data_IF_778892790376
#
_entry.id   IF_778892790376
#
_cell.length_a   1.000
_cell.length_b   1.000
_cell.length_c   1.000
_cell.angle_alpha   90.00
_cell.angle_beta   90.00
_cell.angle_gamma   90.00
#
_symmetry.space_group_name_H-M   'P 1'
#
loop_
_entity.id
_entity.type
_entity.pdbx_description
1 polymer ?
#
# COMPACT_ATOMS: atom_id res chain seq x y z
N UNK A 1 -59.04 -39.65 3.67
CA UNK A 1 -59.28 -38.46 4.78
C UNK A 1 -57.61 -38.29 5.07
N UNK A 2 -56.71 -39.58 5.73
CA UNK A 2 -55.68 -39.20 6.44
C UNK A 2 -54.77 -38.49 4.84
N UNK A 3 -54.63 -39.22 3.72
CA UNK A 3 -53.73 -38.53 3.06
C UNK A 3 -53.68 -37.08 2.67
N UNK A 4 -54.93 -36.49 2.65
CA UNK A 4 -55.27 -34.87 2.42
C UNK A 4 -54.50 -34.13 3.37
N UNK A 5 -54.74 -34.37 4.76
CA UNK A 5 -53.96 -33.77 6.02
C UNK A 5 -52.85 -33.74 6.09
N UNK A 6 -52.02 -35.26 5.37
CA UNK A 6 -50.30 -34.75 5.34
C UNK A 6 -50.21 -33.88 4.16
N UNK A 7 -50.78 -33.86 2.81
CA UNK A 7 -50.13 -32.83 2.28
C UNK A 7 -50.65 -31.51 2.40
N UNK A 8 -51.35 -31.00 3.47
CA UNK A 8 -51.55 -30.01 4.05
C UNK A 8 -50.57 -29.59 5.17
N UNK A 9 -50.12 -30.45 5.73
CA UNK A 9 -49.30 -30.03 6.88
C UNK A 9 -47.65 -30.17 6.02
N UNK A 10 -47.61 -30.53 5.23
CA UNK A 10 -46.41 -30.31 4.37
C UNK A 10 -46.16 -29.15 3.82
N UNK A 11 -47.21 -28.65 3.22
CA UNK A 11 -47.53 -27.36 2.43
C UNK A 11 -47.10 -26.19 3.52
N UNK A 12 -48.09 -26.41 4.69
CA UNK A 12 -47.64 -25.08 5.75
C UNK A 12 -45.96 -25.22 6.73
N UNK A 13 -45.25 -26.78 7.03
CA UNK A 13 -43.87 -26.13 6.96
C UNK A 13 -43.19 -25.75 5.86
N UNK A 14 -43.54 -25.83 4.53
CA UNK A 14 -42.69 -24.89 3.86
C UNK A 14 -42.96 -23.10 3.44
N UNK A 15 -44.02 -23.12 3.86
CA UNK A 15 -44.20 -21.69 3.88
C UNK A 15 -43.29 -20.77 5.03
N UNK A 16 -43.56 -22.02 6.51
CA UNK A 16 -42.83 -21.56 7.57
C UNK A 16 -41.28 -21.28 7.22
N UNK A 17 -40.74 -21.92 6.29
CA UNK A 17 -39.11 -21.70 6.07
C UNK A 17 -38.84 -20.50 5.38
N UNK A 18 -39.51 -19.64 4.97
CA UNK A 18 -39.47 -18.16 4.20
C UNK A 18 -39.86 -17.00 5.57
N UNK A 19 -39.23 -17.47 6.89
CA UNK A 19 -39.05 -16.34 7.56
C UNK A 19 -37.86 -16.14 8.39
N UNK A 20 -37.45 -15.11 8.08
CA UNK A 20 -36.17 -14.36 8.75
C UNK A 20 -34.90 -14.68 8.95
N UNK A 21 -34.38 -14.65 7.44
CA UNK A 21 -32.93 -14.32 7.97
C UNK A 21 -33.14 -12.68 8.76
N UNK A 22 -32.10 -12.59 9.33
CA UNK A 22 -31.78 -11.08 10.22
C UNK A 22 -31.57 -10.94 8.24
N UNK A 23 -32.46 -9.58 8.42
CA UNK A 23 -31.56 -8.60 7.38
C UNK A 23 -30.51 -7.75 8.41
N UNK A 24 -29.29 -8.63 8.22
CA UNK A 24 -28.26 -7.48 8.48
C UNK A 24 -28.87 -6.14 8.30
N UNK A 25 -29.55 -5.62 9.73
CA UNK A 25 -29.39 -3.54 9.13
C UNK A 25 -27.59 -3.08 9.11
N UNK A 26 -27.42 -2.72 7.42
CA UNK A 26 -26.29 -2.33 7.53
C UNK A 26 -27.20 -0.66 8.03
N UNK A 27 -26.23 -0.89 9.07
CA UNK A 27 -26.01 0.55 9.66
C UNK A 27 -25.56 1.13 8.91
N UNK A 28 -26.41 2.36 8.36
CA UNK A 28 -25.25 3.84 7.53
C UNK A 28 -23.81 3.63 8.10
N UNK A 29 -22.74 3.86 7.22
CA UNK A 29 -21.37 4.07 8.53
C UNK A 29 -21.33 5.22 9.00
N UNK A 30 -20.80 5.45 10.63
CA UNK A 30 -21.05 6.36 10.74
C UNK A 30 -20.84 7.64 10.30
N UNK A 31 -21.24 8.74 10.33
CA UNK A 31 -20.96 9.90 9.67
C UNK A 31 -19.27 10.11 9.45
N UNK A 32 -18.84 9.70 8.03
CA UNK A 32 -17.08 10.01 8.18
C UNK A 32 -16.64 11.38 9.03
N UNK A 33 -15.14 11.23 9.24
CA UNK A 33 -15.10 12.48 9.68
C UNK A 33 -14.83 13.63 8.67
N UNK A 34 -15.35 14.89 8.95
CA UNK A 34 -15.50 15.82 8.15
C UNK A 34 -14.27 17.27 8.43
N UNK A 35 -13.74 17.66 7.53
CA UNK A 35 -12.75 18.47 7.84
C UNK A 35 -13.06 19.78 6.87
N UNK A 36 -12.68 21.05 7.57
CA UNK A 36 -13.19 22.38 7.34
C UNK A 36 -12.37 23.01 6.17
N UNK A 37 -10.55 22.57 6.41
CA UNK A 37 -10.33 23.12 5.38
C UNK A 37 -8.88 22.12 4.66
N UNK A 38 -8.64 20.98 5.47
CA UNK A 38 -8.00 20.24 4.42
C UNK A 38 -8.20 18.77 5.61
N UNK A 39 -7.61 17.62 4.43
CA UNK A 39 -7.48 16.02 5.16
C UNK A 39 -6.62 15.45 4.36
N UNK A 40 -5.90 14.66 5.22
CA UNK A 40 -4.86 13.48 4.82
C UNK A 40 -5.82 12.69 5.13
N UNK A 41 -5.68 11.49 4.52
CA UNK A 41 -6.24 10.03 4.71
C UNK A 41 -5.15 8.80 4.09
N UNK A 42 -4.81 8.23 4.41
CA UNK A 42 -3.86 6.83 4.11
C UNK A 42 -4.11 5.92 5.41
N UNK A 43 -3.35 4.88 4.72
CA UNK A 43 -3.66 3.10 5.47
C UNK A 43 -2.82 3.19 6.96
N UNK A 44 -2.17 4.57 7.31
CA UNK A 44 -1.27 4.42 8.30
C UNK A 44 -1.34 5.61 9.36
N UNK A 45 -2.15 5.95 10.56
CA UNK A 45 -1.77 7.19 11.22
C UNK A 45 -0.30 7.88 11.11
N UNK A 46 0.56 7.05 11.49
CA UNK A 46 1.97 8.04 11.16
C UNK A 46 2.16 8.68 9.94
N UNK A 47 1.65 8.09 8.47
CA UNK A 47 1.84 8.99 7.22
C UNK A 47 0.78 9.83 7.17
N UNK A 48 -0.48 9.44 7.67
CA UNK A 48 -1.37 10.73 7.10
C UNK A 48 -1.28 11.59 8.74
N UNK A 49 -0.41 11.88 9.57
CA UNK A 49 -0.12 12.45 10.59
C UNK A 49 1.20 13.51 10.10
N UNK A 50 2.06 12.63 9.28
CA UNK A 50 3.08 13.22 8.92
C UNK A 50 2.32 14.39 7.47
N UNK A 51 1.61 14.04 6.52
CA UNK A 51 0.71 14.47 5.15
C UNK A 51 0.27 15.87 5.90
N UNK A 52 0.04 15.70 7.34
CA UNK A 52 -1.31 16.92 7.81
C UNK A 52 -0.16 17.92 8.50
N UNK A 53 0.97 17.56 8.99
CA UNK A 53 1.88 18.28 9.44
C UNK A 53 2.46 18.99 8.31
N UNK A 54 2.70 19.03 7.35
CA UNK A 54 3.28 19.20 6.03
C UNK A 54 2.33 19.99 5.63
N UNK A 55 0.70 20.29 5.47
CA UNK A 55 -0.47 20.94 5.50
C UNK A 55 -0.86 22.27 6.46
N UNK A 56 0.07 21.59 7.62
CA UNK A 56 -0.05 22.86 8.48
C UNK A 56 1.10 24.01 8.58
N UNK A 57 2.13 23.50 7.71
CA UNK A 57 3.76 24.39 7.46
C UNK A 57 3.02 25.21 6.29
N UNK A 58 1.88 25.03 5.46
CA UNK A 58 1.81 25.76 4.16
C UNK A 58 2.12 25.13 3.17
N UNK A 59 2.47 23.79 3.26
CA UNK A 59 2.64 22.82 1.79
C UNK A 59 0.83 22.89 1.50
N UNK A 60 1.10 22.67 0.42
CA UNK A 60 -0.16 22.33 -0.41
C UNK A 60 -0.48 20.46 -0.46
N UNK A 61 -1.71 20.20 -1.30
CA UNK A 61 -2.16 19.05 -1.31
C UNK A 61 -0.84 17.93 -1.95
N UNK A 62 -0.23 18.35 -2.89
CA UNK A 62 0.62 17.91 -3.13
C UNK A 62 2.34 17.47 -2.86
N UNK A 63 2.63 18.33 -1.96
CA UNK A 63 3.49 18.64 -0.96
C UNK A 63 2.70 17.29 0.12
N UNK A 64 1.78 17.60 0.95
CA UNK A 64 1.39 16.61 1.68
C UNK A 64 1.65 15.14 0.96
N UNK A 65 0.91 14.55 -0.30
CA UNK A 65 1.57 13.41 -0.86
C UNK A 65 2.04 13.22 -0.72
N UNK A 66 3.44 13.67 -1.40
CA UNK A 66 4.47 13.54 -1.54
C UNK A 66 4.91 12.85 -0.10
N UNK A 67 4.99 13.47 1.20
CA UNK A 67 5.53 13.18 2.22
C UNK A 67 4.90 12.03 3.11
N UNK A 68 3.25 11.60 2.97
CA UNK A 68 2.61 11.13 3.12
C UNK A 68 3.17 9.49 2.18
N UNK A 69 3.26 9.75 1.34
CA UNK A 69 3.52 8.38 0.44
C UNK A 69 5.34 7.58 0.89
N UNK A 70 6.00 8.61 1.12
CA UNK A 70 7.36 8.63 1.39
C UNK A 70 7.52 7.52 2.98
N UNK A 71 6.46 8.15 3.95
CA UNK A 71 5.87 7.67 5.24
C UNK A 71 5.31 6.44 5.27
N UNK A 72 4.67 6.44 4.06
CA UNK A 72 3.89 4.89 3.88
C UNK A 72 5.09 3.85 3.55
N UNK A 73 6.01 3.89 2.81
CA UNK A 73 6.73 3.45 2.56
C UNK A 73 7.96 2.72 4.16
N UNK A 74 7.53 3.51 4.80
CA UNK A 74 8.38 3.01 6.24
C UNK A 74 7.45 2.15 7.10
N UNK A 75 6.31 3.20 6.87
CA UNK A 75 4.79 2.32 8.43
C UNK A 75 4.38 1.54 7.73
N UNK A 76 4.05 1.62 6.49
CA UNK A 76 3.30 -0.12 5.59
C UNK A 76 3.90 -0.49 4.35
N UNK A 77 5.10 -1.31 4.29
CA UNK A 77 6.03 -1.44 3.45
C UNK A 77 5.50 -3.06 2.72
N UNK A 78 4.19 -3.56 3.08
CA UNK A 78 3.58 -4.65 2.48
C UNK A 78 2.93 -3.93 1.51
N UNK A 79 2.35 -2.30 0.79
CA UNK A 79 2.12 -1.45 -0.11
C UNK A 79 2.60 -0.75 -0.13
N UNK A 80 3.21 0.51 0.94
CA UNK A 80 3.98 1.61 0.38
C UNK A 80 5.41 1.09 0.16
N UNK A 81 5.99 1.81 -0.65
CA UNK A 81 7.33 1.75 -1.19
C UNK A 81 7.93 2.70 -1.92
N UNK A 82 9.25 1.95 -2.16
CA UNK A 82 10.33 2.79 -3.05
C UNK A 82 10.75 2.19 -4.13
N UNK A 83 10.69 1.04 -4.38
CA UNK A 83 11.15 -0.16 -5.17
C UNK A 83 9.92 -0.67 -6.14
N UNK A 84 8.60 -0.15 -6.20
CA UNK A 84 7.41 -0.14 -6.91
C UNK A 84 6.62 1.40 -7.51
N UNK A 85 5.66 1.21 -7.51
CA UNK A 85 4.91 1.96 -8.50
C UNK A 85 3.62 2.83 -8.15
N UNK A 86 3.08 3.62 -8.75
CA UNK A 86 1.81 4.00 -8.22
C UNK A 86 0.91 4.63 -9.59
N UNK A 87 -0.25 5.27 -8.91
CA UNK A 87 -0.98 6.20 -10.22
C UNK A 87 -1.51 7.52 -9.07
N UNK A 88 -1.44 8.41 -9.58
CA UNK A 88 -1.68 9.52 -9.20
C UNK A 88 -3.24 10.07 -10.05
N UNK A 89 -4.10 10.46 -9.84
CA UNK A 89 -5.18 11.45 -9.73
C UNK A 89 -5.52 12.49 -8.95
N UNK A 90 -5.08 13.76 -9.68
CA UNK A 90 -6.12 15.19 -9.21
C UNK A 90 -6.85 15.78 -9.57
N UNK A 91 -6.88 17.08 -9.02
CA UNK A 91 -7.84 18.20 -9.44
C UNK A 91 -7.45 19.34 -8.83
N UNK A 92 -7.36 20.52 -9.39
CA UNK A 92 -6.63 21.55 -9.07
C UNK A 92 -7.67 22.66 -8.70
N UNK A 93 -7.72 24.05 -7.98
CA UNK A 93 -8.78 24.65 -7.37
C UNK A 93 -9.86 25.38 -8.54
N UNK A 94 -9.28 25.61 -9.84
CA UNK A 94 -9.33 26.38 -10.92
C UNK A 94 -9.94 24.75 -11.36
N UNK A 95 -10.20 23.66 -10.97
CA UNK A 95 -10.74 22.72 -11.73
C UNK A 95 -10.11 22.24 -12.73
N UNK A 96 -8.90 22.11 -13.25
CA UNK A 96 -7.85 21.33 -14.26
C UNK A 96 -7.82 19.98 -13.42
N UNK A 97 -7.84 18.94 -13.99
CA UNK A 97 -7.46 17.80 -13.68
C UNK A 97 -6.77 17.26 -14.56
N UNK A 98 -5.95 16.06 -13.99
CA UNK A 98 -5.16 15.32 -14.40
C UNK A 98 -4.37 13.77 -13.93
N UNK A 99 -3.99 13.35 -14.31
CA UNK A 99 -3.55 11.37 -14.07
C UNK A 99 -2.06 11.56 -14.42
N UNK A 100 -1.12 10.85 -13.12
CA UNK A 100 0.19 10.65 -13.44
C UNK A 100 0.07 9.07 -13.09
N UNK A 101 0.67 8.03 -14.02
CA UNK A 101 1.02 7.31 -14.21
C UNK A 101 2.69 6.96 -14.35
N UNK A 102 3.24 6.51 -12.95
CA UNK A 102 4.32 6.21 -12.76
C UNK A 102 4.86 4.38 -12.11
N UNK A 103 3.90 3.30 -12.85
CA UNK A 103 4.26 2.37 -12.67
C UNK A 103 5.24 1.30 -12.77
N UNK A 104 5.88 0.66 -12.21
CA UNK A 104 7.02 -0.16 -12.80
C UNK A 104 6.92 -0.25 -14.25
N UNK A 105 8.08 -0.38 -15.25
CA UNK A 105 8.35 -1.01 -16.40
C UNK A 105 9.05 -2.18 -16.56
N UNK A 106 9.12 -2.69 -17.55
CA UNK A 106 9.57 -4.20 -17.92
C UNK A 106 11.43 -3.39 -18.29
N UNK A 107 12.31 -4.14 -17.66
CA UNK A 107 13.93 -3.85 -17.99
C UNK A 107 14.24 -3.87 -19.56
N UNK A 108 14.62 -2.88 -19.68
CA UNK A 108 15.16 -2.84 -20.97
C UNK A 108 15.55 -4.19 -22.07
N UNK A 109 15.95 -4.91 -21.28
CA UNK A 109 16.60 -6.36 -21.97
C UNK A 109 15.75 -7.41 -21.56
N UNK A 110 13.89 -7.05 -21.60
CA UNK A 110 12.71 -7.71 -21.29
C UNK A 110 12.81 -8.68 -22.52
N UNK A 111 12.31 -9.50 -22.72
CA UNK A 111 11.84 -10.10 -24.09
C UNK A 111 10.85 -11.45 -23.86
N UNK A 112 10.00 -11.47 -24.89
CA UNK A 112 8.81 -12.37 -24.59
C UNK A 112 9.00 -13.63 -24.03
N UNK A 113 10.60 -14.53 -24.39
CA UNK A 113 10.75 -15.73 -23.69
C UNK A 113 11.68 -16.19 -22.90
N UNK A 114 11.50 -14.83 -21.89
CA UNK A 114 13.13 -14.28 -20.53
C UNK A 114 12.48 -15.93 -20.06
N UNK A 115 11.17 -16.28 -19.66
CA UNK A 115 10.81 -17.02 -18.92
C UNK A 115 10.67 -18.57 -19.45
N UNK A 116 11.17 -18.41 -20.86
CA UNK A 116 10.82 -20.10 -21.23
C UNK A 116 12.16 -20.82 -21.45
N UNK A 117 12.50 -22.16 -20.86
CA UNK A 117 13.81 -22.85 -21.46
C UNK A 117 13.80 -22.78 -23.00
N UNK A 118 14.75 -23.78 -23.29
CA UNK A 118 15.42 -23.74 -24.58
C UNK A 118 14.46 -24.32 -25.86
N UNK A 119 13.36 -25.23 -24.72
CA UNK A 119 12.21 -26.59 -25.60
C UNK A 119 11.07 -25.28 -25.61
N UNK A 120 10.67 -23.93 -25.18
CA UNK A 120 9.83 -23.20 -25.01
C UNK A 120 9.02 -23.53 -23.71
N UNK A 121 9.40 -24.45 -22.57
CA UNK A 121 8.57 -24.86 -21.52
C UNK A 121 8.58 -23.56 -20.65
N UNK A 122 7.48 -23.02 -19.84
CA UNK A 122 7.41 -22.29 -18.64
C UNK A 122 8.68 -22.79 -17.16
N UNK A 123 9.51 -21.90 -17.19
CA UNK A 123 10.87 -22.00 -16.15
C UNK A 123 9.78 -22.10 -14.92
N UNK A 124 9.50 -22.95 -13.53
CA UNK A 124 8.84 -22.65 -12.95
C UNK A 124 8.95 -21.10 -11.57
N UNK A 125 8.51 -20.54 -11.54
CA UNK A 125 8.39 -19.26 -10.55
C UNK A 125 9.68 -18.35 -11.41
N UNK A 126 10.00 -18.53 -12.11
CA UNK A 126 10.94 -17.24 -12.99
C UNK A 126 9.95 -16.35 -13.11
N UNK A 127 9.57 -16.08 -12.74
CA UNK A 127 8.29 -14.74 -13.35
C UNK A 127 7.87 -14.18 -11.88
N UNK A 128 8.09 -14.99 -10.98
CA UNK A 128 7.62 -14.58 -9.38
C UNK A 128 8.44 -14.60 -8.25
N UNK A 129 9.77 -14.76 -8.80
CA UNK A 129 10.57 -14.79 -7.72
C UNK A 129 11.82 -15.17 -8.51
N UNK A 130 12.91 -13.90 -7.50
CA UNK A 130 14.44 -13.42 -7.97
C UNK A 130 14.02 -12.26 -8.68
N UNK A 131 15.53 -11.87 -9.25
CA UNK A 131 15.62 -10.56 -10.05
C UNK A 131 15.23 -10.56 -11.45
N UNK A 132 15.20 -11.71 -12.35
CA UNK A 132 14.22 -11.35 -13.27
C UNK A 132 12.42 -11.25 -12.87
N UNK A 133 11.91 -11.30 -11.76
CA UNK A 133 11.11 -10.97 -11.57
C UNK A 133 10.63 -9.31 -11.27
N UNK A 134 11.50 -8.96 -11.18
CA UNK A 134 11.49 -7.03 -10.70
C UNK A 134 11.31 -6.28 -11.56
N UNK A 135 10.27 -5.28 -11.74
CA UNK A 135 10.09 -4.32 -12.52
C UNK A 135 11.08 -3.22 -12.35
N UNK A 136 11.20 -2.29 -13.40
CA UNK A 136 12.52 -0.99 -12.54
C UNK A 136 11.28 -0.14 -11.83
N UNK A 137 11.66 0.00 -10.87
CA UNK A 137 10.52 0.91 -9.84
C UNK A 137 10.20 2.36 -10.58
N UNK A 138 8.94 2.90 -10.31
CA UNK A 138 8.40 4.01 -10.64
C UNK A 138 8.20 5.14 -9.96
N UNK A 139 8.13 4.75 -8.68
CA UNK A 139 7.86 5.37 -7.27
C UNK A 139 8.68 6.45 -7.12
N UNK A 140 9.82 6.58 -7.06
CA UNK A 140 10.47 8.35 -6.83
C UNK A 140 10.70 9.01 -8.04
N UNK A 141 10.56 8.40 -9.53
CA UNK A 141 10.71 9.24 -10.73
C UNK A 141 9.04 9.70 -10.35
N UNK A 142 7.95 9.17 -10.41
CA UNK A 142 6.57 9.79 -9.90
C UNK A 142 6.63 11.01 -9.00
N UNK A 143 7.07 10.62 -8.37
CA UNK A 143 7.17 11.85 -6.64
C UNK A 143 8.09 12.82 -7.31
N UNK A 144 9.14 12.77 -7.88
CA UNK A 144 9.98 13.84 -8.46
C UNK A 144 8.81 14.78 -9.44
N UNK A 145 8.37 13.96 -10.37
CA UNK A 145 7.82 14.48 -11.48
C UNK A 145 6.63 15.98 -11.14
N UNK A 146 5.51 15.06 -9.64
CA UNK A 146 4.78 15.74 -8.73
C UNK A 146 5.35 16.57 -8.28
N UNK A 147 6.60 16.60 -7.43
CA UNK A 147 7.17 17.98 -6.96
C UNK A 147 7.61 18.68 -7.86
N UNK A 148 8.13 18.12 -8.75
CA UNK A 148 8.73 19.57 -10.27
C UNK A 148 7.56 20.27 -10.51
N UNK A 149 6.28 19.69 -10.79
CA UNK A 149 5.44 20.16 -11.62
C UNK A 149 4.43 21.23 -10.16
N UNK A 150 4.31 20.60 -9.44
CA UNK A 150 3.64 21.03 -8.10
C UNK A 150 3.92 21.38 -6.52
N UNK A 151 5.01 21.41 -6.15
CA UNK A 151 5.63 21.36 -5.14
C UNK A 151 6.00 22.69 -4.52
N UNK A 152 5.85 22.81 -3.24
CA UNK A 152 5.74 24.37 -3.13
C UNK A 152 6.96 24.74 -1.88
N UNK A 153 7.33 23.45 -1.18
CA UNK A 153 8.33 23.12 0.34
C UNK A 153 9.57 23.04 -0.80
N UNK A 154 10.66 23.48 -0.17
CA UNK A 154 11.44 22.61 -0.16
C UNK A 154 11.45 21.04 -0.22
N UNK A 155 12.09 19.79 -1.04
CA UNK A 155 11.70 18.67 -1.16
C UNK A 155 12.42 17.68 0.07
N UNK A 156 13.20 18.33 0.54
CA UNK A 156 14.29 17.91 1.71
C UNK A 156 13.49 18.10 3.37
N UNK A 157 12.42 19.14 2.98
CA UNK A 157 10.82 19.49 4.18
C UNK A 157 10.52 17.76 4.23
N UNK A 158 10.12 17.63 2.56
CA UNK A 158 8.99 16.46 2.90
C UNK A 158 9.44 14.78 2.87
N UNK A 159 11.02 15.17 1.88
CA UNK A 159 11.32 13.86 2.70
C UNK A 159 11.47 13.43 4.45
N UNK A 160 12.22 14.72 4.75
CA UNK A 160 12.54 14.50 6.23
C UNK A 160 11.77 14.05 7.25
N UNK A 161 10.43 13.85 7.26
CA UNK A 161 9.93 13.23 8.03
C UNK A 161 9.48 11.81 8.01
N UNK A 162 10.12 11.14 6.83
CA UNK A 162 9.70 9.63 6.60
C UNK A 162 11.41 9.24 7.20
N UNK A 163 12.39 10.07 6.74
CA UNK A 163 13.47 9.70 7.35
C UNK A 163 13.89 9.36 9.09
N UNK A 164 13.01 10.43 9.48
CA UNK A 164 13.33 10.22 11.00
C UNK A 164 12.23 9.28 11.54
N UNK A 165 11.12 8.98 10.65
CA UNK A 165 9.95 7.76 10.98
C UNK A 165 10.87 6.52 10.87
N UNK A 166 11.65 6.45 9.72
CA UNK A 166 12.30 4.93 10.01
C UNK A 166 13.38 4.53 10.77
N UNK A 167 14.01 5.99 11.23
CA UNK A 167 15.05 6.16 12.55
C UNK A 167 14.00 5.86 13.87
N UNK A 168 13.13 6.37 13.93
CA UNK A 168 12.56 6.38 15.07
C UNK A 168 11.83 5.15 15.43
N UNK A 169 11.21 4.34 14.32
CA UNK A 169 10.48 3.47 14.01
C UNK A 169 9.03 3.31 14.58
N UNK A 170 8.18 2.13 13.76
CA UNK A 170 6.98 2.02 13.89
C UNK A 170 6.74 0.60 14.39
N UNK A 171 5.61 1.24 15.04
CA UNK A 171 4.42 0.01 16.15
C UNK A 171 3.95 -1.12 14.95
N UNK A 172 4.60 -2.35 15.25
CA UNK A 172 3.49 -3.20 14.47
C UNK A 172 2.61 -3.77 14.72
N UNK A 173 1.44 -3.14 13.74
CA UNK A 173 0.43 -4.37 14.22
C UNK A 173 0.12 -5.65 14.65
N UNK A 174 -1.18 -6.09 14.77
CA UNK A 174 -1.06 -7.61 14.97
C UNK A 174 -1.31 -7.56 12.95
N UNK A 175 -2.40 -7.22 12.47
CA UNK A 175 -2.66 -7.30 11.34
C UNK A 175 -0.95 -7.33 10.09
N UNK A 176 -0.13 -6.20 10.67
CA UNK A 176 0.96 -6.58 9.93
C UNK A 176 1.74 -7.99 10.22
N UNK A 177 1.99 -7.82 11.42
CA UNK A 177 2.98 -9.56 11.82
C UNK A 177 2.07 -10.61 11.13
N UNK A 178 1.01 -10.66 11.46
CA UNK A 178 0.55 -12.15 11.21
C UNK A 178 -0.19 -12.33 9.66
N UNK A 179 -0.55 -11.38 8.89
CA UNK A 179 -1.20 -10.84 7.70
C UNK A 179 -0.28 -11.10 6.74
N UNK A 180 0.52 -10.08 7.03
CA UNK A 180 1.62 -9.82 5.57
C UNK A 180 2.98 -10.39 6.30
N UNK A 181 3.94 -9.92 6.88
CA UNK A 181 5.22 -10.08 7.15
C UNK A 181 5.65 -12.03 7.64
N UNK A 182 5.23 -12.63 8.33
CA UNK A 182 4.75 -14.06 8.87
C UNK A 182 4.73 -14.80 7.57
N UNK A 183 3.49 -14.41 6.82
CA UNK A 183 3.56 -15.22 5.47
C UNK A 183 4.60 -15.45 4.49
N UNK A 184 5.76 -14.47 4.37
CA UNK A 184 6.38 -14.06 3.58
C UNK A 184 7.26 -14.47 4.06
N UNK A 185 7.96 -14.32 5.15
CA UNK A 185 8.96 -14.59 5.82
C UNK A 185 10.20 -16.07 4.95
N UNK A 186 9.58 -16.87 4.26
CA UNK A 186 10.13 -17.94 3.07
C UNK A 186 10.12 -17.48 2.20
N UNK A 187 9.65 -16.39 1.50
CA UNK A 187 9.75 -15.84 -0.07
C UNK A 187 10.92 -15.15 0.11
N UNK A 188 10.79 -14.50 1.17
CA UNK A 188 11.70 -12.88 1.45
C UNK A 188 13.17 -13.89 1.61
N UNK A 189 13.55 -15.10 2.74
CA UNK A 189 14.63 -15.68 2.37
C UNK A 189 14.66 -16.36 1.14
N UNK A 190 14.20 -17.13 0.12
CA UNK A 190 14.28 -17.45 -0.76
C UNK A 190 15.04 -16.65 -2.22
N UNK A 191 14.12 -14.74 -2.02
CA UNK A 191 14.39 -13.88 -2.86
C UNK A 191 15.45 -13.49 -2.87
N UNK A 192 16.38 -13.66 -1.42
CA UNK A 192 17.43 -12.56 -1.19
C UNK A 192 18.26 -13.71 -0.75
N UNK A 193 20.14 -12.94 -1.29
CA UNK A 193 20.94 -13.70 -1.53
C UNK A 193 21.66 -13.36 -0.27
N UNK A 194 21.31 -11.90 1.03
CA UNK A 194 21.82 -11.41 2.04
C UNK A 194 21.07 -11.30 2.98
N UNK A 195 21.04 -11.36 4.08
CA UNK A 195 19.98 -10.91 5.73
C UNK A 195 19.48 -9.81 5.03
N UNK A 196 18.06 -10.15 5.89
CA UNK A 196 17.50 -9.10 5.65
C UNK A 196 17.26 -8.56 6.98
N UNK A 197 16.41 -7.58 7.43
CA UNK A 197 15.60 -6.83 8.69
C UNK A 197 14.45 -7.94 8.73
N UNK A 198 13.60 -8.36 7.55
CA UNK A 198 12.68 -9.24 7.96
C UNK A 198 12.43 -10.65 7.58
N UNK A 199 13.94 -11.12 7.86
CA UNK A 199 13.88 -12.21 7.63
C UNK A 199 13.61 -13.32 9.36
N UNK A 200 13.24 -12.64 10.34
CA UNK A 200 12.59 -13.16 11.40
C UNK A 200 11.42 -12.93 11.96
N UNK A 201 10.90 -12.37 11.13
CA UNK A 201 9.21 -11.78 10.84
C UNK A 201 9.08 -10.86 11.78
N UNK A 202 7.80 -10.00 12.02
CA UNK A 202 7.56 -9.35 13.27
C UNK A 202 6.79 -9.90 14.09
N UNK A 203 6.77 -9.18 14.85
CA UNK A 203 6.02 -9.46 16.31
C UNK A 203 5.07 -8.44 16.79
N UNK A 204 3.50 -8.25 16.76
CA UNK A 204 2.85 -7.31 17.23
C UNK A 204 3.68 -6.76 18.86
N UNK A 205 3.34 -5.69 18.50
CA UNK A 205 3.44 -4.70 19.74
C UNK A 205 4.82 -3.89 19.84
N UNK A 206 5.79 -4.85 19.06
CA UNK A 206 7.20 -4.57 19.00
C UNK A 206 7.21 -3.30 17.55
N UNK A 207 8.49 -2.59 18.13
CA UNK A 207 8.66 -1.01 17.31
C UNK A 207 9.77 -2.09 16.20
N UNK A 208 9.72 -1.25 15.01
CA UNK A 208 11.00 -1.60 14.02
C UNK A 208 11.22 -0.46 13.06
N UNK A 209 12.44 -0.15 13.58
CA UNK A 209 13.10 0.41 13.20
C UNK A 209 14.04 0.24 11.67
N UNK A 210 14.15 1.09 10.51
CA UNK A 210 14.41 0.23 9.42
C UNK A 210 15.51 1.69 9.09
N UNK A 211 17.10 1.42 9.66
CA UNK A 211 18.09 2.45 9.29
C UNK A 211 18.19 2.25 7.77
N UNK A 212 18.29 1.03 7.14
CA UNK A 212 18.91 0.94 5.82
C UNK A 212 18.17 2.08 4.86
N UNK A 213 16.72 1.58 5.26
CA UNK A 213 15.67 2.69 4.31
C UNK A 213 16.01 3.89 4.54
N UNK A 214 16.11 4.48 5.75
CA UNK A 214 16.24 5.74 6.16
C UNK A 214 17.61 6.54 5.43
N UNK A 215 18.36 5.48 5.61
CA UNK A 215 19.83 6.19 4.64
C UNK A 215 19.54 6.19 3.25
N UNK A 216 18.71 5.30 2.65
CA UNK A 216 18.32 5.79 1.25
C UNK A 216 17.34 6.50 0.70
N UNK A 217 16.37 7.05 2.03
CA UNK A 217 16.07 8.26 1.60
C UNK A 217 16.49 9.18 2.29
N UNK A 218 17.67 9.56 2.51
CA UNK A 218 18.55 10.35 2.83
C UNK A 218 19.11 11.13 1.16
N UNK A 219 20.25 9.75 0.72
CA UNK A 219 20.67 9.45 -0.45
C UNK A 219 19.36 10.07 -1.75
N UNK A 220 18.34 9.33 -1.43
CA UNK A 220 17.45 10.22 -2.32
C UNK A 220 16.88 11.57 -2.05
N UNK A 221 17.21 12.32 -0.95
CA UNK A 221 16.99 13.51 -0.48
C UNK A 221 18.17 14.83 -0.95
N UNK A 222 19.11 14.06 -1.03
CA UNK A 222 20.72 14.64 -1.00
C UNK A 222 21.10 14.53 -2.70
N UNK A 223 20.58 13.80 -3.70
CA UNK A 223 20.99 13.73 -4.75
C UNK A 223 19.97 13.61 -5.74
N UNK A 224 18.52 13.45 -5.55
CA UNK A 224 17.64 13.23 -6.33
C UNK A 224 17.17 11.59 -6.98
#
# INVERSE_FOLDING_TARGET
MIKRIFSILTAITLLISCRNTPTEKHTSPEKGVVATHAMVVSAKEEASQIGLTILKKGGNAFDAMVATELALAVAYPNAGNIGGGGFMVYRLANGEKGALDYREKAPAKAHRDMYLDKDGNVIANKSTLGALAVGVPGTIAGIFEVYEKFGSLPIGELIQPAIDLARKGVLITELQANFYMNKNVELIKQANNYVTPFENGWKAGERFKYEELAQTLERIRDNG
#
